data_IF_063906364564
#
_entry.id   IF_063906364564
#
_cell.length_a   1.000
_cell.length_b   1.000
_cell.length_c   1.000
_cell.angle_alpha   90.00
_cell.angle_beta   90.00
_cell.angle_gamma   90.00
#
_symmetry.space_group_name_H-M   'P 1'
#
loop_
_entity.id
_entity.type
_entity.pdbx_description
1 polymer ?
#
# COMPACT_ATOMS: atom_id res chain seq x y z
N UNK A 1 -8.94 -17.18 8.31
CA UNK A 1 -9.68 -17.15 9.60
C UNK A 1 -8.83 -17.01 10.76
N UNK A 2 -7.48 -17.27 10.94
CA UNK A 2 -6.39 -16.82 11.78
C UNK A 2 -6.54 -15.34 12.22
N UNK A 3 -6.56 -14.20 11.32
CA UNK A 3 -6.74 -12.73 11.23
C UNK A 3 -6.92 -12.30 12.17
N UNK A 4 -9.00 -12.58 11.95
CA UNK A 4 -9.96 -11.97 12.74
C UNK A 4 -9.98 -12.52 14.55
N UNK A 5 -9.60 -13.97 14.96
CA UNK A 5 -8.87 -14.48 16.00
C UNK A 5 -8.04 -13.37 16.76
N UNK A 6 -6.96 -12.84 15.97
CA UNK A 6 -5.35 -12.37 16.59
C UNK A 6 -5.85 -10.47 16.57
N UNK A 7 -6.71 -10.20 15.97
CA UNK A 7 -7.24 -8.49 15.57
C UNK A 7 -8.49 -8.74 17.24
N UNK A 8 -9.42 -9.37 16.99
CA UNK A 8 -10.08 -9.55 18.64
C UNK A 8 -9.39 -9.88 19.98
N UNK A 9 -8.76 -10.71 20.16
CA UNK A 9 -7.65 -10.88 21.30
C UNK A 9 -6.99 -9.62 21.26
N UNK A 10 -5.79 -8.69 20.41
CA UNK A 10 -5.33 -7.84 20.15
C UNK A 10 -6.52 -6.55 20.80
N UNK A 11 -7.10 -6.21 20.15
CA UNK A 11 -8.38 -5.31 20.23
C UNK A 11 -9.21 -5.71 21.89
N UNK A 12 -9.06 -6.88 22.84
CA UNK A 12 -9.75 -6.85 23.89
C UNK A 12 -8.20 -6.42 24.73
N UNK A 13 -7.04 -6.64 24.80
CA UNK A 13 -6.00 -6.52 24.98
C UNK A 13 -5.49 -4.96 25.42
N UNK A 14 -5.81 -4.38 24.27
CA UNK A 14 -5.55 -2.63 23.64
C UNK A 14 -6.55 -1.95 24.51
N UNK A 15 -7.69 -2.35 24.88
CA UNK A 15 -9.00 -1.90 25.66
C UNK A 15 -8.48 -2.16 26.88
N UNK A 16 -8.03 -2.96 27.34
CA UNK A 16 -8.01 -3.20 28.92
C UNK A 16 -6.01 -2.32 28.77
N UNK A 17 -5.34 -2.22 27.90
CA UNK A 17 -3.97 -1.24 28.17
C UNK A 17 -4.57 0.06 28.28
N UNK A 18 -5.35 0.19 27.25
CA UNK A 18 -6.34 1.84 27.26
C UNK A 18 -6.72 2.25 28.53
N UNK A 19 -7.00 1.35 29.21
CA UNK A 19 -7.69 1.47 30.69
C UNK A 19 -6.89 1.66 32.03
N UNK A 20 -4.82 1.39 32.40
CA UNK A 20 -4.32 1.62 32.67
C UNK A 20 -2.74 2.07 31.64
N UNK A 21 -2.96 3.10 31.78
CA UNK A 21 -1.88 4.28 31.40
C UNK A 21 -0.64 3.87 31.56
N UNK A 22 -0.19 3.25 32.71
CA UNK A 22 1.25 2.40 33.09
C UNK A 22 1.48 1.40 32.19
N UNK A 23 0.45 0.45 31.76
CA UNK A 23 0.94 -0.31 30.97
C UNK A 23 0.75 -0.04 29.13
N UNK A 24 -0.10 0.33 29.01
CA UNK A 24 0.22 1.07 27.50
C UNK A 24 1.25 1.85 27.88
N UNK A 25 2.29 2.50 28.54
CA UNK A 25 3.70 3.20 28.61
C UNK A 25 4.77 1.43 28.42
N UNK A 26 4.85 0.65 29.04
CA UNK A 26 5.32 -0.12 29.10
C UNK A 26 5.42 -1.29 27.71
N UNK A 27 3.95 -1.33 26.82
CA UNK A 27 4.06 -2.29 25.80
C UNK A 27 4.17 -1.45 24.58
N UNK A 28 3.98 -0.04 25.02
CA UNK A 28 4.28 1.22 23.46
C UNK A 28 5.71 2.02 24.00
N UNK A 29 6.94 1.08 25.09
CA UNK A 29 7.41 2.09 25.43
C UNK A 29 8.70 1.72 23.82
N UNK A 30 9.24 3.27 23.18
CA UNK A 30 9.58 3.25 22.02
C UNK A 30 10.34 2.33 21.67
N UNK A 31 11.55 1.96 22.24
CA UNK A 31 12.44 1.21 22.44
C UNK A 31 11.82 -0.33 21.76
N UNK A 32 10.57 -0.52 22.24
CA UNK A 32 9.98 -2.25 22.41
C UNK A 32 9.28 -1.93 20.75
N UNK A 33 8.50 -0.69 20.86
CA UNK A 33 7.85 -0.66 19.27
C UNK A 33 9.00 -0.88 18.38
N UNK A 34 10.04 0.09 18.04
CA UNK A 34 11.02 0.06 17.41
C UNK A 34 11.29 -1.61 17.14
N UNK A 35 12.05 -2.19 18.03
CA UNK A 35 12.48 -3.76 17.99
C UNK A 35 11.68 -4.93 17.17
N UNK A 36 9.67 -4.44 17.37
CA UNK A 36 8.85 -5.01 17.04
C UNK A 36 8.82 -4.63 15.40
N UNK A 37 8.97 -3.40 15.46
CA UNK A 37 9.24 -2.74 13.95
C UNK A 37 10.28 -3.79 12.93
N UNK A 38 11.02 -3.24 13.46
CA UNK A 38 12.51 -4.10 12.48
C UNK A 38 12.75 -5.49 12.75
N UNK A 39 11.28 -5.99 13.55
CA UNK A 39 11.60 -7.62 13.46
C UNK A 39 10.53 -8.01 12.19
N UNK A 40 9.72 -6.91 12.28
CA UNK A 40 8.80 -7.67 11.10
C UNK A 40 9.42 -7.07 9.61
N UNK A 41 10.21 -5.99 9.32
CA UNK A 41 11.00 -5.43 8.11
C UNK A 41 11.61 -6.70 7.88
N UNK A 42 12.44 -7.15 8.86
CA UNK A 42 13.24 -8.45 8.55
C UNK A 42 12.64 -9.56 7.95
N UNK A 43 11.58 -9.45 8.82
CA UNK A 43 10.74 -10.72 8.25
C UNK A 43 10.09 -10.61 6.69
N UNK A 44 9.81 -9.54 6.70
CA UNK A 44 8.80 -9.34 5.33
C UNK A 44 10.27 -9.40 4.00
N UNK A 45 10.89 -8.53 4.49
CA UNK A 45 12.36 -7.87 3.16
C UNK A 45 12.35 -9.20 2.40
N UNK A 46 12.93 -10.40 3.12
CA UNK A 46 13.18 -11.39 1.85
C UNK A 46 12.34 -11.76 1.03
N UNK A 47 10.80 -12.00 1.25
CA UNK A 47 9.94 -12.49 0.43
C UNK A 47 9.80 -11.16 -0.10
N UNK A 48 10.00 -10.08 -0.18
CA UNK A 48 9.86 -9.09 -0.90
C UNK A 48 10.68 -8.69 -2.37
N UNK A 49 12.07 -8.76 -1.60
CA UNK A 49 12.94 -9.15 -2.59
C UNK A 49 13.11 -10.36 -3.06
N UNK A 50 12.85 -11.14 -3.05
CA UNK A 50 12.72 -12.75 -3.42
C UNK A 50 11.39 -12.45 -4.97
N UNK A 51 10.51 -11.65 -4.44
CA UNK A 51 9.21 -11.10 -5.72
C UNK A 51 9.61 -9.86 -6.74
N UNK A 52 10.49 -8.84 -5.95
CA UNK A 52 10.99 -8.27 -6.89
C UNK A 52 11.89 -8.66 -8.06
N UNK A 53 12.43 -9.65 -7.38
CA UNK A 53 14.13 -10.14 -8.58
C UNK A 53 13.11 -10.72 -9.52
N UNK A 54 12.58 -11.81 -8.87
CA UNK A 54 11.76 -12.64 -9.64
C UNK A 54 10.55 -11.99 -11.05
N UNK A 55 9.88 -10.52 -10.46
CA UNK A 55 9.13 -9.89 -11.21
C UNK A 55 9.82 -9.11 -12.52
N UNK A 56 11.65 -8.88 -12.03
CA UNK A 56 12.26 -8.10 -12.78
C UNK A 56 13.09 -9.16 -13.85
N UNK A 57 13.07 -10.45 -13.58
CA UNK A 57 13.92 -11.25 -13.84
C UNK A 57 12.82 -12.15 -14.78
N UNK A 58 12.27 -12.68 -14.45
CA UNK A 58 11.75 -14.39 -14.77
C UNK A 58 10.03 -13.97 -15.42
N UNK A 59 9.68 -12.80 -14.81
CA UNK A 59 8.20 -12.51 -15.32
C UNK A 59 8.52 -11.92 -16.72
N UNK A 60 9.21 -11.12 -17.06
CA UNK A 60 9.42 -10.30 -18.43
C UNK A 60 9.64 -11.66 -19.54
N UNK A 61 10.34 -12.62 -19.07
CA UNK A 61 11.18 -13.40 -19.85
C UNK A 61 9.95 -14.90 -20.26
N UNK A 62 8.69 -15.06 -19.75
CA UNK A 62 7.70 -16.03 -19.40
C UNK A 62 6.52 -15.71 -20.48
N UNK A 63 6.64 -14.44 -20.82
CA UNK A 63 5.23 -13.96 -20.96
C UNK A 63 5.77 -13.45 -22.53
N UNK A 64 4.68 -14.23 -23.55
CA UNK A 64 4.72 -14.02 -25.13
C UNK A 64 3.45 -13.91 -25.62
N UNK A 65 2.74 -12.99 -24.70
CA UNK A 65 1.17 -12.66 -25.12
C UNK A 65 0.76 -10.77 -25.90
N UNK A 66 -0.08 -10.87 -26.50
CA UNK A 66 -0.09 -9.23 -26.82
C UNK A 66 -0.20 -7.74 -25.68
N UNK A 67 -1.02 -8.57 -24.44
CA UNK A 67 -0.90 -8.25 -23.43
C UNK A 67 0.84 -7.69 -22.55
N UNK A 68 1.43 -8.27 -23.31
CA UNK A 68 3.24 -8.26 -22.45
C UNK A 68 3.84 -7.52 -23.35
N UNK A 69 3.51 -6.74 -24.29
CA UNK A 69 4.36 -5.77 -25.00
C UNK A 69 4.80 -4.39 -24.17
N UNK A 70 6.53 -4.60 -24.24
CA UNK A 70 6.76 -3.38 -23.26
C UNK A 70 6.49 -2.41 -23.28
N UNK A 71 6.00 -1.85 -24.25
CA UNK A 71 5.46 -0.52 -24.43
C UNK A 71 4.17 -0.07 -23.85
N UNK A 72 3.43 -1.10 -23.98
CA UNK A 72 1.82 -0.74 -23.21
C UNK A 72 1.16 -1.95 -22.16
N UNK A 73 2.74 -2.66 -21.68
CA UNK A 73 2.43 -4.18 -21.16
C UNK A 73 1.89 -4.18 -20.01
N UNK A 74 0.96 -5.36 -19.15
CA UNK A 74 0.65 -5.37 -17.93
C UNK A 74 1.79 -5.09 -17.15
N UNK A 75 1.29 -5.04 -15.87
CA UNK A 75 2.11 -4.74 -14.47
C UNK A 75 3.09 -5.64 -13.93
N UNK A 76 3.96 -5.40 -14.09
CA UNK A 76 5.55 -6.27 -13.93
C UNK A 76 6.57 -5.99 -15.30
N UNK A 77 5.68 -5.71 -16.48
CA UNK A 77 6.73 -5.85 -17.65
C UNK A 77 7.45 -4.49 -17.52
N UNK A 78 7.49 -3.23 -16.86
CA UNK A 78 8.28 -2.06 -17.21
C UNK A 78 9.05 -2.17 -15.74
N UNK A 79 9.60 -3.08 -15.31
CA UNK A 79 11.07 -3.24 -13.86
C UNK A 79 12.47 -2.29 -14.39
N UNK A 80 12.38 -1.19 -14.03
CA UNK A 80 13.97 -0.42 -14.01
C UNK A 80 14.29 -1.13 -12.95
N UNK A 81 15.55 -1.55 -13.32
CA UNK A 81 16.59 -1.78 -12.28
C UNK A 81 17.27 -0.49 -11.42
N UNK A 82 16.77 0.38 -11.95
CA UNK A 82 16.73 1.96 -10.71
C UNK A 82 16.09 2.35 -9.95
N UNK A 83 14.97 1.35 -9.56
CA UNK A 83 13.91 1.83 -8.61
C UNK A 83 13.65 0.76 -8.14
N UNK A 84 14.56 -0.38 -7.51
CA UNK A 84 14.13 -1.27 -6.59
C UNK A 84 14.40 -1.00 -4.89
N UNK A 85 15.32 0.27 -4.99
CA UNK A 85 15.62 1.13 -3.42
C UNK A 85 14.23 1.69 -3.06
N UNK A 86 13.45 2.18 -3.98
CA UNK A 86 11.79 2.71 -3.81
C UNK A 86 11.02 1.38 -3.01
N UNK A 87 11.27 0.27 -3.67
CA UNK A 87 10.30 -0.61 -3.45
C UNK A 87 10.91 -0.72 -1.51
N UNK A 88 12.58 -1.30 -1.72
CA UNK A 88 12.92 -1.89 -0.30
C UNK A 88 12.23 -0.43 1.02
N UNK A 89 12.69 0.65 0.74
CA UNK A 89 12.32 2.18 1.52
C UNK A 89 10.41 2.16 1.48
N UNK A 90 10.08 1.38 1.44
CA UNK A 90 8.57 1.27 0.96
C UNK A 90 8.24 3.30 0.65
N UNK A 91 8.61 3.81 0.28
CA UNK A 91 8.27 4.93 -0.89
C UNK A 91 7.34 5.06 -1.67
N UNK A 92 7.12 3.79 -2.31
CA UNK A 92 6.76 3.60 -3.97
C UNK A 92 5.01 4.48 -3.82
N UNK A 93 4.85 4.85 -2.58
CA UNK A 93 3.69 5.40 -2.42
C UNK A 93 3.25 6.89 -3.10
N UNK A 94 4.65 7.69 -2.96
CA UNK A 94 5.21 8.95 -3.43
C UNK A 94 5.66 8.87 -4.88
N UNK A 95 6.04 7.69 -4.90
CA UNK A 95 6.87 7.71 -6.53
C UNK A 95 6.31 6.25 -6.80
N UNK A 96 5.11 6.15 -8.08
CA UNK A 96 4.10 5.16 -7.81
C UNK A 96 5.31 4.45 -8.95
N UNK A 97 5.29 3.33 -9.13
CA UNK A 97 5.94 2.43 -10.27
C UNK A 97 5.53 1.53 -10.49
N UNK A 98 5.49 1.57 -12.36
CA UNK A 98 4.85 0.58 -13.05
C UNK A 98 4.89 -1.32 -13.05
N UNK A 99 6.29 -1.15 -12.15
CA UNK A 99 6.83 -2.91 -12.25
C UNK A 99 5.69 -3.45 -11.46
N UNK A 100 5.36 -2.76 -10.01
CA UNK A 100 4.61 -3.43 -9.30
C UNK A 100 3.62 -2.49 -8.13
N UNK A 101 2.68 -2.53 -9.03
CA UNK A 101 1.89 -1.00 -8.74
C UNK A 101 1.23 -1.49 -6.94
N UNK A 102 0.83 -2.53 -6.69
CA UNK A 102 -0.04 -2.93 -6.01
C UNK A 102 1.04 -2.82 -4.36
N UNK A 103 2.09 -3.20 -4.78
CA UNK A 103 2.65 -2.91 -3.40
C UNK A 103 2.62 -1.54 -2.56
N UNK A 104 2.35 -0.84 -3.24
CA UNK A 104 2.12 0.50 -2.73
C UNK A 104 1.21 1.17 -1.70
N UNK A 105 -0.22 -0.57 -1.41
CA UNK A 105 -0.52 -0.91 -0.03
C UNK A 105 0.13 -1.47 0.77
N UNK A 106 1.48 -2.26 0.66
CA UNK A 106 2.45 -2.84 1.66
C UNK A 106 2.94 -1.36 2.32
N UNK A 107 3.68 -0.77 1.34
CA UNK A 107 4.45 0.32 2.02
C UNK A 107 3.11 1.93 2.59
N UNK A 108 2.47 1.74 2.76
CA UNK A 108 1.63 2.34 3.56
C UNK A 108 1.10 1.85 4.54
N UNK A 109 1.25 -0.03 4.80
CA UNK A 109 1.01 -0.29 5.70
C UNK A 109 2.13 -0.08 6.84
N UNK A 110 3.28 -0.15 6.54
CA UNK A 110 4.79 -0.10 7.26
C UNK A 110 4.38 1.42 7.71
N UNK A 111 4.19 2.32 7.04
CA UNK A 111 4.10 3.60 7.62
C UNK A 111 3.15 3.85 8.28
N UNK A 112 1.96 3.45 7.95
CA UNK A 112 0.86 2.88 9.22
C UNK A 112 1.03 2.67 10.73
N UNK A 113 1.64 1.75 10.74
CA UNK A 113 2.14 0.90 11.50
C UNK A 113 3.10 1.71 12.53
N UNK A 114 4.01 2.52 11.84
CA UNK A 114 5.15 3.24 12.27
C UNK A 114 4.22 4.68 13.27
N UNK A 115 3.20 5.16 12.23
CA UNK A 115 2.49 5.93 12.53
C UNK A 115 1.45 5.41 14.14
N UNK A 116 1.04 4.11 14.66
CA UNK A 116 -0.27 3.29 14.92
C UNK A 116 0.47 4.05 16.45
N UNK A 117 1.51 4.26 17.47
CA UNK A 117 1.93 4.67 18.64
C UNK A 117 1.66 6.16 18.91
N UNK A 118 2.10 6.74 17.58
CA UNK A 118 1.69 8.11 17.71
C UNK A 118 0.84 8.78 18.37
N UNK A 119 -0.51 7.83 17.02
CA UNK A 119 -1.94 8.25 17.19
C UNK A 119 -2.42 7.30 18.16
N UNK A 120 -2.10 6.64 18.70
CA UNK A 120 -2.66 5.76 20.22
C UNK A 120 -2.28 6.83 21.27
N UNK A 121 -0.93 7.52 21.24
CA UNK A 121 -0.83 8.69 22.53
C UNK A 121 -1.50 9.73 22.12
N UNK A 122 -2.14 10.31 20.54
CA UNK A 122 -2.81 11.40 20.83
C UNK A 122 -4.32 11.54 21.34
N UNK A 123 -4.67 10.14 20.96
CA UNK A 123 -6.24 9.55 20.79
C UNK A 123 -6.05 9.31 22.42
N UNK A 124 -5.11 9.17 23.10
CA UNK A 124 -5.54 9.02 24.32
C UNK A 124 -5.37 10.34 25.64
N UNK A 125 -4.48 11.17 24.81
CA UNK A 125 -4.51 12.75 25.28
C UNK A 125 -5.84 13.45 25.04
N UNK A 126 -6.17 13.76 24.10
CA UNK A 126 -7.90 14.08 23.68
C UNK A 126 -8.40 13.20 22.64
N UNK A 127 -9.12 12.60 23.37
CA UNK A 127 -10.14 11.75 22.61
C UNK A 127 -11.41 11.98 21.50
N UNK A 128 -11.54 13.47 22.16
CA UNK A 128 -12.57 14.32 21.52
C UNK A 128 -12.07 14.97 20.03
N UNK A 129 -10.63 15.49 20.04
CA UNK A 129 -10.45 15.47 18.97
C UNK A 129 -9.31 14.74 18.21
N UNK A 130 -8.76 13.35 18.45
CA UNK A 130 -8.26 12.09 17.82
C UNK A 130 -9.78 11.61 17.01
N UNK A 131 -11.17 12.27 17.80
CA UNK A 131 -12.02 10.76 16.78
C UNK A 131 -12.44 12.10 15.31
N UNK A 132 -12.09 13.50 15.96
CA UNK A 132 -12.48 13.93 14.95
C UNK A 132 -11.90 14.34 13.41
N UNK A 133 -10.48 13.87 13.94
CA UNK A 133 -9.22 14.07 12.70
C UNK A 133 -9.89 12.48 12.21
N UNK A 134 -9.46 11.72 12.89
CA UNK A 134 -10.49 10.82 11.97
C UNK A 134 -11.40 10.68 10.89
N UNK A 135 -12.49 11.32 11.39
CA UNK A 135 -13.49 11.29 10.73
C UNK A 135 -13.27 12.07 9.15
N UNK A 136 -12.01 13.12 9.76
CA UNK A 136 -11.75 14.04 8.94
C UNK A 136 -10.73 13.86 7.76
N UNK A 137 -9.85 12.98 7.85
CA UNK A 137 -9.18 12.12 7.26
C UNK A 137 -10.07 11.29 6.12
N UNK A 138 -10.69 10.69 6.59
CA UNK A 138 -11.54 9.57 5.85
C UNK A 138 -12.14 10.66 4.85
N UNK A 139 -13.21 11.56 5.56
CA UNK A 139 -14.08 12.67 4.57
C UNK A 139 -12.63 13.20 3.25
N UNK A 140 -11.57 13.40 3.96
CA UNK A 140 -10.69 14.33 2.74
C UNK A 140 -10.11 12.67 1.55
N UNK A 141 -9.84 11.97 2.48
CA UNK A 141 -9.04 10.80 2.16
C UNK A 141 -10.61 10.44 0.36
N UNK A 142 -11.76 10.46 0.88
CA UNK A 142 -12.94 9.65 -0.07
C UNK A 142 -13.09 10.82 -0.87
N UNK A 143 -13.33 11.97 -0.31
CA UNK A 143 -13.60 13.48 -1.62
C UNK A 143 -11.98 13.57 -2.34
N UNK A 144 -11.14 13.23 -2.33
CA UNK A 144 -9.78 13.42 -2.68
C UNK A 144 -10.06 12.55 -4.02
N UNK A 145 -10.07 11.21 -3.43
CA UNK A 145 -10.59 10.20 -4.67
C UNK A 145 -11.63 10.31 -5.43
N UNK A 146 -12.98 10.99 -4.76
CA UNK A 146 -13.79 11.25 -6.08
C UNK A 146 -13.35 12.68 -6.88
N UNK A 147 -12.74 13.69 -6.45
CA UNK A 147 -12.42 14.63 -7.15
C UNK A 147 -11.50 14.18 -8.37
N UNK A 148 -10.28 13.22 -8.03
CA UNK A 148 -9.52 12.77 -8.98
C UNK A 148 -10.24 11.47 -9.99
N UNK A 149 -11.41 10.67 -9.68
CA UNK A 149 -12.01 9.96 -10.59
C UNK A 149 -13.02 11.25 -11.79
N UNK A 150 -13.45 12.13 -10.85
CA UNK A 150 -14.29 13.30 -11.68
C UNK A 150 -13.56 13.77 -12.92
N UNK A 151 -12.26 14.31 -12.61
CA UNK A 151 -11.69 15.12 -13.33
C UNK A 151 -10.55 14.37 -14.33
N UNK A 152 -10.24 13.13 -14.05
CA UNK A 152 -9.40 12.76 -14.85
C UNK A 152 -9.99 11.38 -15.74
N UNK A 153 -11.46 11.65 -15.76
CA UNK A 153 -12.44 10.47 -16.36
C UNK A 153 -11.66 9.25 -16.74
N UNK A 154 -10.97 8.15 -14.97
CA UNK A 154 -10.60 7.18 -15.13
C UNK A 154 -11.61 6.24 -15.86
N UNK A 155 -11.35 4.88 -16.94
CA UNK A 155 -11.88 4.27 -17.46
C UNK A 155 -12.44 3.11 -15.89
N UNK A 156 -13.18 2.76 -15.53
CA UNK A 156 -14.13 1.92 -14.53
C UNK A 156 -13.46 0.66 -14.63
N UNK A 157 -13.24 0.08 -15.42
CA UNK A 157 -12.33 -1.23 -15.33
C UNK A 157 -11.10 -1.24 -16.61
N UNK A 158 -10.00 -2.03 -16.42
CA UNK A 158 -8.97 -2.30 -17.52
C UNK A 158 -9.21 -2.97 -19.15
N UNK A 159 -10.26 -3.54 -18.92
CA UNK A 159 -10.97 -4.07 -19.89
C UNK A 159 -11.53 -2.81 -20.92
N UNK A 160 -12.28 -2.47 -20.50
CA UNK A 160 -12.75 -0.77 -21.41
C UNK A 160 -12.09 0.25 -22.00
N UNK A 161 -10.97 0.26 -21.08
CA UNK A 161 -9.99 0.70 -21.48
C UNK A 161 -9.15 0.29 -22.52
N UNK A 162 -8.76 -1.04 -22.70
CA UNK A 162 -8.22 -1.60 -24.08
C UNK A 162 -9.33 -2.15 -25.57
N UNK A 163 -10.28 -2.23 -24.93
CA UNK A 163 -11.22 -2.24 -26.15
C UNK A 163 -11.44 -0.80 -27.06
N UNK A 164 -11.37 0.61 -25.97
CA UNK A 164 -11.29 1.91 -26.32
C UNK A 164 -10.19 1.88 -27.46
N UNK A 165 -8.61 1.49 -26.55
CA UNK A 165 -7.48 1.75 -27.49
C UNK A 165 -7.08 0.67 -28.60
N UNK A 166 -7.92 -0.43 -28.66
CA UNK A 166 -7.90 -1.10 -30.22
C UNK A 166 -8.79 -0.33 -30.80
N UNK A 167 -10.35 0.27 -30.56
CA UNK A 167 -10.93 0.54 -31.84
C UNK A 167 -10.01 1.69 -32.37
N UNK A 168 -9.60 2.14 -31.64
CA UNK A 168 -8.51 3.76 -32.19
C UNK A 168 -8.18 3.43 -32.62
N UNK A 169 -6.84 2.16 -32.54
CA UNK A 169 -5.44 1.58 -33.28
C UNK A 169 -6.40 1.07 -34.59
N UNK A 170 -7.52 0.66 -34.52
CA UNK A 170 -8.19 -0.07 -36.23
C UNK A 170 -8.95 1.09 -36.77
N UNK A 171 -9.36 2.61 -36.28
CA UNK A 171 -9.65 3.40 -36.91
C UNK A 171 -8.37 4.32 -37.65
N UNK A 172 -7.26 4.49 -37.10
CA UNK A 172 -5.92 4.94 -37.42
C UNK A 172 -5.54 4.00 -38.90
N UNK A 173 -5.37 2.72 -38.85
CA UNK A 173 -5.05 1.76 -39.37
C UNK A 173 -6.00 1.83 -41.16
N UNK A 174 -6.99 2.35 -40.94
CA UNK A 174 -8.42 2.67 -42.00
C UNK A 174 -7.93 3.56 -42.41
N UNK A 175 -7.30 4.53 -42.19
CA UNK A 175 -6.77 5.90 -43.18
C UNK A 175 -5.61 5.54 -43.85
#
# INVERSE_FOLDING_TARGET
MAGAVLAFSFRRRLISALRDKTRLNRLFGMTRWIIVFFHRIFRLIPAYVMVLGGTSTIFNKIGNGPLWNQKDGVFGSKCETKDWWKHLLFIINYFPTECMPWMWYISLDMQFYLLAPICLYFLHGFPSFGKSFIIFVILASSIYRFIIYAVYEFPSNIILRMIEKESVINEEAAH
#
